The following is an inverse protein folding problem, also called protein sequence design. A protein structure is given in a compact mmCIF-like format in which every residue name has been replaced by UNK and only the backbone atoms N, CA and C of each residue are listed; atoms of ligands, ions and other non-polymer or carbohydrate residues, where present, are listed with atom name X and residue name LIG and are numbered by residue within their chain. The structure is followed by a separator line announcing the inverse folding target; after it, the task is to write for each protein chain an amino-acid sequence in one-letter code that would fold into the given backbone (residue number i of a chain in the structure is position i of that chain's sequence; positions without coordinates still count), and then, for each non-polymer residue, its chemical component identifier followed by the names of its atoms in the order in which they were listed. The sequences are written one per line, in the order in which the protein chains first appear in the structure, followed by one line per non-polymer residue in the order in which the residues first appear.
data_IF_890527013523
#
_entry.id   IF_890527013523
#
_cell.length_a   1.000
_cell.length_b   1.000
_cell.length_c   1.000
_cell.angle_alpha   90.00
_cell.angle_beta   90.00
_cell.angle_gamma   90.00
#
_symmetry.space_group_name_H-M   'P 1'
#
loop_
_entity.id
_entity.type
_entity.pdbx_description
1 polymer ?
#
# COMPACT_ATOMS: atom_id res chain seq x y z
N UNK A 1 10.05 -16.87 -46.28
CA UNK A 1 9.66 -15.64 -45.42
C UNK A 1 8.93 -16.58 -44.13
N UNK A 2 9.30 -16.75 -43.64
CA UNK A 2 8.81 -17.01 -42.16
C UNK A 2 9.61 -16.72 -40.46
N UNK A 3 10.81 -17.47 -40.93
CA UNK A 3 11.38 -17.73 -39.78
C UNK A 3 11.62 -15.86 -38.81
N UNK A 4 11.98 -14.87 -39.33
CA UNK A 4 11.81 -14.02 -38.23
C UNK A 4 10.21 -13.26 -37.61
N UNK A 5 9.13 -14.07 -38.25
CA UNK A 5 7.69 -13.84 -37.12
C UNK A 5 7.55 -15.17 -36.44
N UNK A 6 8.33 -16.04 -36.56
CA UNK A 6 8.62 -17.39 -36.15
C UNK A 6 9.79 -17.27 -34.74
N UNK A 7 10.65 -16.79 -34.44
CA UNK A 7 11.90 -16.24 -33.52
C UNK A 7 10.87 -15.10 -32.86
N UNK A 8 9.92 -14.00 -33.47
CA UNK A 8 9.81 -12.95 -32.94
C UNK A 8 8.48 -13.51 -31.94
N UNK A 9 7.61 -14.68 -32.89
CA UNK A 9 6.38 -15.36 -32.35
C UNK A 9 6.86 -15.62 -30.59
N UNK A 10 7.94 -16.67 -30.95
CA UNK A 10 9.00 -17.32 -29.43
C UNK A 10 9.46 -16.12 -28.44
N UNK A 11 10.09 -15.73 -28.77
CA UNK A 11 10.10 -14.68 -27.93
C UNK A 11 9.17 -13.76 -27.39
N UNK A 12 8.34 -13.44 -27.75
CA UNK A 12 7.29 -12.30 -27.14
C UNK A 12 6.21 -13.50 -25.85
N UNK A 13 6.53 -14.90 -26.75
CA UNK A 13 5.46 -16.07 -26.18
C UNK A 13 6.23 -16.25 -24.34
N UNK A 14 7.50 -16.41 -24.37
CA UNK A 14 8.49 -16.50 -22.98
C UNK A 14 8.40 -15.34 -22.41
N UNK A 15 8.42 -14.00 -23.15
CA UNK A 15 8.11 -12.25 -22.31
C UNK A 15 6.73 -12.50 -22.07
N UNK A 16 5.45 -13.37 -22.18
CA UNK A 16 4.31 -13.31 -21.61
C UNK A 16 3.97 -14.50 -20.90
N UNK A 17 4.96 -15.64 -20.95
CA UNK A 17 4.92 -16.13 -20.16
C UNK A 17 5.46 -16.19 -18.49
N UNK A 18 6.82 -15.37 -18.97
CA UNK A 18 7.41 -14.91 -17.35
C UNK A 18 6.38 -14.04 -16.85
N UNK A 19 5.79 -12.69 -17.79
CA UNK A 19 4.65 -11.62 -17.01
C UNK A 19 3.77 -12.61 -16.27
N UNK A 20 2.80 -13.71 -17.20
CA UNK A 20 1.56 -14.05 -16.32
C UNK A 20 2.11 -15.03 -15.66
N UNK A 21 2.89 -15.58 -15.70
CA UNK A 21 3.33 -17.00 -14.26
C UNK A 21 4.17 -15.90 -13.18
N UNK A 22 4.07 -14.98 -13.22
CA UNK A 22 4.98 -14.31 -12.23
C UNK A 22 3.72 -14.15 -11.32
N UNK A 23 2.47 -14.24 -10.76
CA UNK A 23 2.08 -14.00 -9.68
C UNK A 23 1.68 -15.41 -9.19
N UNK A 24 1.56 -16.81 -9.78
CA UNK A 24 1.99 -18.05 -9.45
C UNK A 24 3.25 -18.11 -8.66
N UNK A 25 4.07 -17.63 -9.02
CA UNK A 25 5.75 -17.90 -8.62
C UNK A 25 5.79 -16.55 -7.17
N UNK A 26 5.18 -15.65 -7.22
CA UNK A 26 5.00 -15.10 -6.18
C UNK A 26 4.22 -15.90 -5.24
N UNK A 27 3.18 -16.05 -5.31
CA UNK A 27 2.20 -16.93 -4.27
C UNK A 27 3.13 -18.37 -3.48
N UNK A 28 3.74 -19.16 -4.59
CA UNK A 28 4.61 -19.94 -4.11
C UNK A 28 5.70 -19.82 -3.20
N UNK A 29 6.50 -18.53 -3.66
CA UNK A 29 7.50 -18.14 -2.93
C UNK A 29 7.01 -17.51 -1.70
N UNK A 30 5.79 -16.46 -1.19
CA UNK A 30 5.47 -16.41 -0.13
C UNK A 30 5.75 -17.61 1.05
N UNK A 31 5.43 -18.64 0.76
CA UNK A 31 5.41 -19.54 1.98
C UNK A 31 6.84 -19.46 2.79
N UNK A 32 8.29 -18.96 1.91
CA UNK A 32 9.03 -19.02 2.50
C UNK A 32 9.61 -17.73 3.29
N UNK A 33 8.78 -16.62 2.97
CA UNK A 33 9.26 -15.63 3.45
C UNK A 33 9.47 -15.41 4.93
N UNK A 34 10.13 -14.59 5.49
CA UNK A 34 10.13 -14.25 7.08
C UNK A 34 10.81 -12.86 7.05
N UNK A 35 9.38 -12.33 7.25
CA UNK A 35 8.07 -12.35 7.97
C UNK A 35 7.30 -12.60 6.44
N UNK A 36 5.86 -13.23 6.50
CA UNK A 36 5.46 -13.36 5.37
C UNK A 36 4.58 -12.14 5.32
N UNK A 37 4.01 -11.95 4.03
CA UNK A 37 3.16 -10.28 4.03
C UNK A 37 2.04 -10.47 4.09
N UNK A 38 1.95 -9.17 4.83
CA UNK A 38 0.60 -9.30 6.04
C UNK A 38 -0.57 -9.47 4.76
N UNK A 39 -2.02 -9.85 5.63
CA UNK A 39 -2.79 -10.22 4.51
C UNK A 39 -4.58 -9.37 5.94
N UNK A 40 -5.11 -9.22 5.16
CA UNK A 40 -6.40 -8.48 5.79
C UNK A 40 -6.81 -9.76 6.68
N UNK A 41 -6.80 -10.87 6.31
CA UNK A 41 -7.36 -12.27 7.02
C UNK A 41 -6.79 -13.21 6.97
N UNK A 42 -6.32 -14.50 8.38
CA UNK A 42 -5.50 -15.34 8.33
C UNK A 42 -6.08 -16.35 8.35
N UNK A 43 -7.79 -16.69 7.91
CA UNK A 43 -8.09 -17.56 7.57
C UNK A 43 -10.09 -17.08 6.62
N UNK A 44 -10.27 -18.43 6.08
CA UNK A 44 -11.71 -18.00 5.20
C UNK A 44 -13.00 -17.69 6.68
N UNK A 45 -13.05 -17.63 7.54
CA UNK A 45 -13.85 -17.59 8.59
C UNK A 45 -13.55 -15.91 9.23
N UNK A 46 -12.55 -15.81 9.14
CA UNK A 46 -11.83 -14.06 8.94
C UNK A 46 -12.52 -13.51 8.00
N UNK A 47 -12.07 -14.08 6.79
CA UNK A 47 -12.58 -12.79 5.40
C UNK A 47 -14.03 -12.77 5.60
N UNK A 48 -14.55 -13.74 5.71
CA UNK A 48 -16.29 -13.84 5.80
C UNK A 48 -16.87 -13.10 6.77
N UNK A 49 -16.05 -12.81 7.98
CA UNK A 49 -16.56 -11.85 9.17
C UNK A 49 -16.38 -10.38 8.40
N UNK A 50 -15.01 -9.93 7.93
CA UNK A 50 -15.00 -8.83 7.28
C UNK A 50 -15.98 -8.82 6.06
N UNK A 51 -16.08 -9.34 5.05
CA UNK A 51 -17.00 -9.05 4.11
C UNK A 51 -18.19 -8.41 4.44
N UNK A 52 -18.87 -9.93 5.04
CA UNK A 52 -20.34 -9.22 5.92
C UNK A 52 -20.12 -7.43 6.14
N UNK A 53 -19.11 -7.50 6.88
CA UNK A 53 -19.43 -5.95 7.78
C UNK A 53 -19.34 -5.09 6.46
N UNK A 54 -18.27 -5.46 5.54
CA UNK A 54 -18.11 -4.29 4.73
C UNK A 54 -19.83 -4.41 3.73
N UNK A 55 -20.04 -5.32 3.14
CA UNK A 55 -21.43 -4.94 2.87
C UNK A 55 -22.77 -4.61 3.46
N UNK A 56 -22.68 -4.65 4.61
CA UNK A 56 -23.64 -4.24 6.00
C UNK A 56 -23.04 -1.91 6.06
N UNK A 57 -21.88 -2.19 5.94
CA UNK A 57 -21.56 -0.42 5.59
C UNK A 57 -21.70 0.40 4.50
N UNK A 58 -21.30 -0.71 3.06
CA UNK A 58 -22.22 -0.56 2.36
C UNK A 58 -23.61 0.03 1.72
N UNK A 59 -24.29 -1.14 2.36
CA UNK A 59 -25.57 -0.73 2.44
C UNK A 59 -26.30 -0.01 3.87
N UNK A 60 -25.92 0.19 4.22
CA UNK A 60 -26.11 1.47 5.45
C UNK A 60 -25.25 2.84 4.78
N UNK A 61 -24.84 2.91 4.07
CA UNK A 61 -24.16 4.23 3.08
C UNK A 61 -25.34 4.55 2.16
N UNK A 62 -26.07 3.40 1.85
CA UNK A 62 -26.97 3.62 0.18
C UNK A 62 -26.69 2.78 -0.74
N UNK A 63 -25.48 2.02 -0.85
CA UNK A 63 -25.00 1.28 -1.80
C UNK A 63 -26.08 0.30 -2.12
N UNK A 64 -25.97 -0.46 -3.41
CA UNK A 64 -26.55 -1.63 -4.05
C UNK A 64 -26.74 -2.81 -2.96
N UNK A 65 -27.67 -3.22 -2.31
CA UNK A 65 -27.34 -4.63 -1.96
C UNK A 65 -27.32 -5.97 -2.29
N UNK A 66 -26.56 -7.03 -1.89
CA UNK A 66 -26.23 -8.35 -2.53
C UNK A 66 -27.11 -8.83 -3.18
N UNK A 67 -28.37 -8.82 -2.90
CA UNK A 67 -29.32 -9.38 -3.50
C UNK A 67 -30.84 -8.43 -3.61
N UNK A 68 -30.91 -8.28 -5.44
CA UNK A 68 -32.16 -7.35 -5.58
C UNK A 68 -33.41 -8.11 -5.97
N UNK A 69 -34.56 -8.24 -5.32
CA UNK A 69 -35.34 -8.91 -5.84
C UNK A 69 -36.54 -7.99 -6.51
N UNK A 70 -36.65 -7.87 -7.55
CA UNK A 70 -37.61 -6.70 -8.18
C UNK A 70 -38.73 -7.43 -9.08
N UNK A 71 -40.19 -7.02 -9.55
CA UNK A 71 -41.08 -7.41 -10.02
C UNK A 71 -40.70 -6.67 -11.69
N UNK A 72 -41.08 -7.38 -12.49
CA UNK A 72 -42.08 -6.51 -13.71
C UNK A 72 -42.13 -5.22 -13.98
N UNK A 73 -42.87 -5.11 -12.85
CA UNK A 73 -43.40 -3.32 -12.87
C UNK A 73 -42.93 -2.71 -11.95
N UNK A 74 -41.66 -2.94 -11.03
CA UNK A 74 -40.92 -2.29 -9.95
C UNK A 74 -40.06 -1.60 -11.18
N UNK A 75 -40.09 -0.12 -10.36
CA UNK A 75 -38.97 0.74 -10.76
C UNK A 75 -37.90 0.91 -10.16
N UNK A 76 -36.94 1.08 -11.22
CA UNK A 76 -35.49 0.40 -10.72
C UNK A 76 -34.62 1.25 -9.81
N UNK A 77 -34.17 0.52 -9.01
CA UNK A 77 -33.90 1.36 -7.42
C UNK A 77 -32.62 2.06 -8.01
N UNK A 78 -32.00 3.08 -6.94
CA UNK A 78 -31.34 3.54 -7.54
C UNK A 78 -30.28 3.67 -6.24
N UNK A 79 -28.94 3.43 -6.41
CA UNK A 79 -27.95 3.15 -5.34
C UNK A 79 -26.67 3.85 -5.66
N UNK A 80 -26.43 4.44 -4.30
CA UNK A 80 -25.15 4.94 -4.47
C UNK A 80 -23.92 3.90 -4.68
N UNK A 81 -23.04 4.15 -5.79
CA UNK A 81 -22.12 3.05 -5.97
C UNK A 81 -20.95 3.58 -5.42
N UNK A 82 -20.34 4.48 -5.04
CA UNK A 82 -19.55 5.02 -4.65
C UNK A 82 -18.77 4.53 -3.16
N UNK A 83 -20.21 4.17 -2.10
CA UNK A 83 -19.46 3.22 -1.00
C UNK A 83 -18.25 1.69 -1.48
N UNK A 84 -19.21 1.29 -2.58
CA UNK A 84 -18.63 0.04 -2.74
C UNK A 84 -17.58 0.39 -3.50
N UNK A 85 -17.20 0.97 -4.72
CA UNK A 85 -16.11 1.41 -5.39
C UNK A 85 -14.78 2.36 -5.03
N UNK A 86 -15.13 2.99 -3.35
CA UNK A 86 -14.02 3.06 -2.41
C UNK A 86 -13.54 2.14 -1.67
N UNK A 87 -14.22 0.89 -1.39
CA UNK A 87 -13.91 -0.18 -0.63
C UNK A 87 -12.72 -0.91 -1.98
N UNK A 88 -13.32 -0.94 -2.84
CA UNK A 88 -12.65 -2.09 -4.11
C UNK A 88 -11.57 -1.03 -4.32
N UNK A 89 -11.33 -0.11 -4.73
CA UNK A 89 -10.16 1.20 -4.62
C UNK A 89 -9.04 0.57 -3.60
N UNK A 90 -9.77 0.58 -2.21
CA UNK A 90 -8.79 0.31 -0.95
C UNK A 90 -8.00 -1.05 -1.04
N UNK A 91 -9.19 -1.99 -1.24
CA UNK A 91 -8.71 -3.21 -1.15
C UNK A 91 -7.88 -3.62 -2.24
N UNK A 92 -8.18 -3.12 -3.93
CA UNK A 92 -7.22 -3.56 -5.10
C UNK A 92 -5.73 -2.98 -4.77
N UNK A 93 -5.80 -1.85 -4.20
CA UNK A 93 -4.52 -0.85 -3.46
C UNK A 93 -3.66 -1.29 -2.74
N UNK A 94 -4.28 -2.31 -1.85
CA UNK A 94 -3.63 -3.73 -0.63
C UNK A 94 -2.87 -4.65 -1.00
N UNK A 95 -3.74 -4.69 -1.95
CA UNK A 95 -2.96 -6.05 -2.67
C UNK A 95 -2.05 -5.79 -3.84
N UNK A 96 -2.40 -4.68 -4.91
CA UNK A 96 -1.52 -4.36 -5.26
C UNK A 96 0.02 -3.91 -4.44
N UNK A 97 -0.29 -3.47 -3.44
CA UNK A 97 0.98 -2.95 -2.65
C UNK A 97 1.57 -4.58 -1.87
N UNK A 98 0.43 -5.51 -1.37
CA UNK A 98 1.14 -6.96 -1.12
C UNK A 98 2.24 -7.59 -2.46
N UNK A 99 1.41 -7.59 -3.21
CA UNK A 99 2.67 -8.12 -4.45
C UNK A 99 3.81 -7.17 -4.57
N UNK A 100 3.84 -6.28 -4.81
CA UNK A 100 5.14 -5.54 -4.61
C UNK A 100 5.82 -5.75 -3.47
N UNK A 101 5.32 -6.05 -2.44
CA UNK A 101 6.26 -6.37 -0.95
C UNK A 101 6.76 -7.76 -1.70
N UNK A 102 5.82 -8.53 -1.74
CA UNK A 102 6.22 -9.95 -2.11
C UNK A 102 7.83 -9.96 -3.44
N UNK A 103 7.53 -9.08 -3.98
CA UNK A 103 8.71 -8.58 -5.39
C UNK A 103 9.34 -8.80 -4.73
N UNK A 104 9.96 -7.10 -3.92
CA UNK A 104 10.72 -6.64 -2.96
C UNK A 104 11.65 -7.72 -2.44
N UNK A 105 11.29 -8.37 -1.68
CA UNK A 105 11.36 -9.39 -0.88
C UNK A 105 11.59 -10.79 -1.52
N UNK A 106 11.46 -10.88 -2.94
CA UNK A 106 11.85 -11.71 -3.69
C UNK A 106 13.10 -11.42 -3.64
N UNK A 107 13.60 -10.25 -4.34
CA UNK A 107 15.00 -9.67 -5.30
C UNK A 107 15.55 -9.38 -3.99
N UNK A 108 15.09 -9.22 -2.28
CA UNK A 108 16.27 -9.31 -1.64
C UNK A 108 16.63 -10.86 -1.13
N UNK A 109 15.85 -11.71 -1.43
CA UNK A 109 16.06 -13.27 -1.58
C UNK A 109 17.29 -13.36 -2.37
N UNK A 110 16.57 -13.35 -3.40
CA UNK A 110 17.76 -13.38 -5.17
C UNK A 110 19.05 -12.66 -4.63
N UNK A 111 18.95 -11.47 -4.05
CA UNK A 111 20.49 -10.50 -4.15
C UNK A 111 21.41 -11.23 -2.92
N UNK A 112 20.87 -11.77 -2.10
CA UNK A 112 21.47 -12.98 -0.88
C UNK A 112 21.83 -14.17 -1.60
N UNK A 113 21.55 -14.89 -2.49
CA UNK A 113 21.85 -15.86 -3.16
C UNK A 113 22.67 -16.25 -4.10
N UNK A 114 22.36 -14.54 -5.16
CA UNK A 114 23.64 -14.82 -6.10
C UNK A 114 25.10 -13.78 -4.71
N UNK A 115 25.28 -13.46 -4.09
CA UNK A 115 25.76 -13.47 -3.22
C UNK A 115 26.61 -14.13 -2.29
N UNK A 116 25.69 -15.57 -2.01
CA UNK A 116 25.89 -16.31 -0.93
C UNK A 116 26.36 -17.85 -1.76
N UNK A 117 25.54 -18.11 -2.89
CA UNK A 117 25.41 -19.40 -3.63
C UNK A 117 25.85 -19.39 -4.95
N UNK A 118 27.45 -19.25 -5.07
CA UNK A 118 28.56 -19.36 -6.31
C UNK A 118 27.88 -20.58 -7.70
N UNK A 119 26.69 -21.20 -6.84
CA UNK A 119 26.41 -22.38 -8.44
C UNK A 119 24.75 -22.04 -8.84
N UNK A 120 24.32 -21.17 -8.11
CA UNK A 120 22.90 -20.79 -8.65
C UNK A 120 22.76 -20.20 -9.98
N UNK A 121 24.01 -19.13 -10.02
CA UNK A 121 23.64 -19.26 -11.66
C UNK A 121 24.33 -20.44 -13.02
N UNK A 122 23.36 -20.79 -13.54
CA UNK A 122 23.69 -21.40 -14.82
C UNK A 122 24.48 -21.14 -15.80
N UNK A 123 25.22 -20.34 -15.72
CA UNK A 123 25.83 -19.23 -16.57
C UNK A 123 27.09 -19.48 -15.83
N UNK A 124 28.89 -19.94 -16.33
CA UNK A 124 30.40 -19.84 -15.99
C UNK A 124 30.60 -18.72 -16.09
N UNK A 125 30.43 -17.98 -16.80
CA UNK A 125 30.98 -16.40 -16.77
C UNK A 125 30.92 -15.68 -15.66
N UNK A 126 32.14 -15.82 -14.86
CA UNK A 126 31.82 -14.22 -13.89
C UNK A 126 31.51 -12.86 -14.30
N UNK A 127 31.50 -12.59 -15.14
CA UNK A 127 30.96 -11.38 -15.56
C UNK A 127 29.79 -10.80 -15.55
N UNK A 128 29.55 -11.73 -16.28
CA UNK A 128 27.70 -12.00 -16.47
C UNK A 128 27.30 -12.25 -14.93
N UNK A 129 27.64 -12.91 -13.86
CA UNK A 129 27.46 -13.32 -13.11
C UNK A 129 27.20 -11.66 -12.26
N UNK A 130 28.13 -10.96 -12.50
CA UNK A 130 28.03 -10.03 -11.48
C UNK A 130 27.08 -8.77 -12.20
N UNK A 131 27.05 -9.01 -13.39
CA UNK A 131 26.11 -8.03 -14.07
C UNK A 131 24.47 -8.53 -13.41
N UNK A 132 24.20 -9.33 -13.44
CA UNK A 132 22.67 -9.77 -13.10
C UNK A 132 22.93 -9.88 -11.41
N UNK A 133 23.80 -9.68 -10.53
CA UNK A 133 23.88 -9.10 -9.24
C UNK A 133 23.14 -7.79 -8.78
N UNK A 134 24.21 -7.24 -9.58
CA UNK A 134 24.02 -5.35 -9.56
C UNK A 134 22.56 -5.20 -10.13
N UNK A 135 21.89 -6.10 -11.56
CA UNK A 135 20.47 -5.96 -11.36
C UNK A 135 19.41 -6.42 -10.53
N UNK A 136 19.93 -7.51 -10.15
CA UNK A 136 19.25 -8.03 -8.97
C UNK A 136 19.23 -6.72 -7.58
N UNK A 137 19.93 -6.12 -7.48
CA UNK A 137 20.36 -5.38 -6.69
C UNK A 137 19.56 -4.16 -6.71
N UNK A 138 19.24 -3.51 -8.17
CA UNK A 138 18.96 -2.75 -8.33
C UNK A 138 17.13 -2.34 -8.60
N UNK A 139 16.78 -3.96 -8.89
CA UNK A 139 15.21 -4.59 -9.09
C UNK A 139 14.83 -3.91 -7.63
N UNK A 140 15.65 -4.57 -6.59
CA UNK A 140 15.51 -4.62 -4.72
C UNK A 140 15.01 -2.98 -4.91
N UNK A 141 15.66 -2.81 -5.24
CA UNK A 141 15.63 -0.68 -4.71
C UNK A 141 14.61 -0.09 -5.43
N UNK A 142 14.06 -0.73 -6.76
CA UNK A 142 12.92 0.05 -7.12
C UNK A 142 11.66 -0.41 -6.98
N UNK A 143 11.95 -2.00 -6.74
CA UNK A 143 10.46 -1.92 -5.88
C UNK A 143 10.26 -1.81 -4.66
N UNK A 144 11.05 -1.73 -3.43
CA UNK A 144 11.11 -0.83 -2.90
C UNK A 144 11.01 0.39 -2.61
N UNK A 145 11.08 1.17 -3.53
CA UNK A 145 10.63 2.66 -3.52
C UNK A 145 8.76 2.45 -4.14
N UNK A 146 8.77 1.75 -4.94
CA UNK A 146 6.78 1.25 -5.13
C UNK A 146 6.28 0.59 -3.91
N UNK A 147 6.90 0.11 -3.13
CA UNK A 147 6.08 -0.17 -1.99
C UNK A 147 5.89 0.79 -1.36
N UNK A 148 6.83 2.12 -0.56
CA UNK A 148 6.48 2.98 -0.09
C UNK A 148 5.11 4.03 -0.81
N UNK A 149 5.54 4.14 -1.81
CA UNK A 149 4.49 5.08 -2.18
C UNK A 149 3.09 4.31 -2.52
N UNK A 150 3.34 3.08 -2.89
CA UNK A 150 2.33 2.30 -2.41
C UNK A 150 1.18 1.99 -1.16
N UNK A 151 1.82 1.98 -0.23
CA UNK A 151 1.26 1.73 1.09
C UNK A 151 1.08 3.11 1.64
N UNK A 152 1.72 4.47 1.18
CA UNK A 152 1.05 5.75 1.13
C UNK A 152 0.26 5.98 1.14
N UNK A 153 -0.18 5.94 -0.44
CA UNK A 153 -1.22 5.61 -1.64
C UNK A 153 -2.53 4.69 -0.77
N UNK A 154 -2.43 3.89 -0.15
CA UNK A 154 -3.17 2.98 0.60
C UNK A 154 -4.54 3.71 1.28
N UNK A 155 -3.46 4.76 2.39
CA UNK A 155 -3.78 5.55 3.65
C UNK A 155 -4.72 6.69 2.53
N UNK A 156 -4.07 7.30 1.36
CA UNK A 156 -5.01 8.44 0.75
C UNK A 156 -6.34 7.58 0.49
N UNK A 157 -5.79 6.81 0.11
CA UNK A 157 -7.51 5.74 -0.52
C UNK A 157 -8.35 5.35 1.23
N UNK A 158 -7.96 4.91 2.14
CA UNK A 158 -8.49 5.12 3.30
C UNK A 158 -9.11 6.50 3.96
N UNK A 159 -8.37 7.40 3.52
CA UNK A 159 -8.73 8.97 3.98
C UNK A 159 -10.00 8.92 2.89
N UNK A 160 -10.24 8.89 1.47
CA UNK A 160 -11.61 8.76 0.85
C UNK A 160 -12.40 8.33 1.23
N UNK A 161 -12.34 6.75 1.90
CA UNK A 161 -13.65 6.47 2.61
C UNK A 161 -13.80 7.13 3.84
N UNK A 162 -13.09 7.46 4.34
CA UNK A 162 -13.77 7.90 5.71
C UNK A 162 -14.14 9.66 5.33
N UNK A 163 -13.77 10.40 5.03
CA UNK A 163 -14.16 11.43 4.04
C UNK A 163 -15.88 11.66 3.75
N UNK A 164 -15.83 10.39 2.84
CA UNK A 164 -17.26 10.15 2.38
C UNK A 164 -18.07 10.09 3.29
N UNK A 165 -17.68 9.07 4.54
CA UNK A 165 -18.71 8.60 5.73
C UNK A 165 -18.93 9.68 6.51
N UNK A 166 -17.81 10.06 6.97
CA UNK A 166 -18.04 11.19 8.17
C UNK A 166 -18.69 12.73 7.66
N UNK A 167 -18.30 12.95 6.11
CA UNK A 167 -18.62 14.14 5.60
C UNK A 167 -19.52 14.52 4.79
N UNK A 168 -19.64 12.82 3.44
CA UNK A 168 -20.45 13.40 2.63
C UNK A 168 -19.46 13.33 1.15
N UNK A 169 -18.15 13.64 1.46
CA UNK A 169 -17.20 14.32 0.82
C UNK A 169 -16.69 13.35 -0.44
N UNK A 170 -17.11 13.39 -1.58
CA UNK A 170 -16.43 12.34 -3.07
C UNK A 170 -15.26 13.10 -3.71
N UNK A 171 -14.28 13.56 -2.65
CA UNK A 171 -12.86 14.25 -3.56
C UNK A 171 -11.98 13.02 -3.68
N UNK A 172 -11.15 13.31 -3.57
CA UNK A 172 -9.68 12.28 -3.43
C UNK A 172 -8.62 13.45 -3.10
N UNK A 173 -8.03 13.45 -2.40
CA UNK A 173 -6.61 14.58 -1.57
C UNK A 173 -5.79 13.23 -1.10
N UNK A 174 -4.20 13.58 -2.07
CA UNK A 174 -2.82 13.33 -0.74
C UNK A 174 -3.05 13.70 -0.07
N UNK A 175 -2.58 12.77 1.17
CA UNK A 175 -2.54 12.71 2.51
C UNK A 175 -4.20 12.79 3.05
N UNK A 176 -4.99 12.29 2.25
CA UNK A 176 -6.48 11.85 2.84
C UNK A 176 -6.94 11.67 4.06
N UNK A 177 -5.91 10.55 4.58
CA UNK A 177 -6.32 10.09 5.72
C UNK A 177 -5.51 10.77 7.30
N UNK A 178 -4.63 11.45 6.79
CA UNK A 178 -4.28 12.70 8.03
C UNK A 178 -4.96 13.79 7.85
N UNK A 179 -5.34 14.05 6.87
CA UNK A 179 -6.55 15.26 7.00
C UNK A 179 -7.80 14.99 7.14
N UNK A 180 -8.65 13.82 6.88
CA UNK A 180 -9.88 13.53 7.71
C UNK A 180 -9.62 13.31 9.25
N UNK A 181 -8.77 12.49 9.64
CA UNK A 181 -8.84 12.52 11.04
C UNK A 181 -8.47 13.66 11.84
N UNK A 182 -7.87 14.78 11.06
CA UNK A 182 -7.72 16.38 11.61
C UNK A 182 -9.55 16.19 11.72
N UNK A 183 -10.01 16.31 10.59
CA UNK A 183 -11.18 17.12 10.39
C UNK A 183 -12.20 16.09 11.85
N UNK A 184 -12.04 15.33 11.52
CA UNK A 184 -13.16 14.41 12.74
C UNK A 184 -12.50 14.72 14.17
N UNK A 185 -11.23 14.90 14.08
CA UNK A 185 -11.19 15.40 15.41
C UNK A 185 -11.68 16.74 15.95
N UNK A 186 -11.39 17.49 14.87
CA UNK A 186 -11.76 19.05 15.13
C UNK A 186 -13.24 19.51 15.27
N UNK A 187 -14.05 18.65 14.20
CA UNK A 187 -15.73 18.48 14.59
C UNK A 187 -16.59 17.66 15.28
N UNK A 188 -15.60 16.55 15.42
CA UNK A 188 -16.66 15.51 15.99
C UNK A 188 -16.12 15.16 17.86
N UNK A 189 -14.89 15.30 18.31
CA UNK A 189 -14.34 14.21 19.22
C UNK A 189 -14.75 15.16 20.50
N UNK A 190 -14.67 16.54 20.52
CA UNK A 190 -15.31 17.67 20.97
C UNK A 190 -16.37 17.39 21.39
N UNK A 191 -17.09 16.95 20.74
CA UNK A 191 -18.94 16.94 20.97
C UNK A 191 -19.29 15.65 21.48
N UNK A 192 -18.51 14.53 21.20
CA UNK A 192 -18.84 13.14 21.35
C UNK A 192 -17.98 12.22 21.81
N UNK A 193 -18.42 11.88 23.52
CA UNK A 193 -17.30 11.42 24.57
C UNK A 193 -17.19 9.73 24.03
N UNK A 194 -18.27 9.57 23.38
CA UNK A 194 -18.41 8.35 22.71
C UNK A 194 -17.07 7.76 22.13
N UNK A 195 -16.92 8.73 20.52
CA UNK A 195 -16.17 8.65 19.65
C UNK A 195 -15.13 9.01 20.25
N UNK A 196 -14.33 9.83 21.46
CA UNK A 196 -13.39 10.24 21.82
C UNK A 196 -12.90 8.77 22.89
N UNK A 197 -13.59 8.30 23.05
CA UNK A 197 -13.18 6.69 24.04
C UNK A 197 -13.27 5.99 23.51
N UNK A 198 -13.61 5.72 22.23
CA UNK A 198 -13.63 4.53 21.13
C UNK A 198 -12.15 3.94 20.77
N UNK A 199 -11.38 2.90 20.94
CA UNK A 199 -10.32 1.92 20.87
C UNK A 199 -10.09 2.59 19.73
N UNK A 200 -11.14 2.30 18.55
CA UNK A 200 -10.40 2.13 17.11
C UNK A 200 -9.97 3.85 16.83
N UNK A 201 -10.65 4.39 17.12
CA UNK A 201 -10.56 6.22 17.17
C UNK A 201 -9.08 6.25 17.64
N UNK A 202 -8.62 5.69 19.21
CA UNK A 202 -7.33 6.23 19.70
C UNK A 202 -6.28 5.48 18.66
N UNK A 203 -6.67 4.16 18.34
CA UNK A 203 -5.28 3.20 17.75
C UNK A 203 -5.06 3.89 16.15
N UNK A 204 -5.88 4.74 15.11
CA UNK A 204 -6.04 5.30 14.19
C UNK A 204 -5.38 6.37 14.95
N UNK A 205 -5.56 7.09 15.34
CA UNK A 205 -4.89 8.29 16.06
C UNK A 205 -3.35 8.11 16.29
N UNK A 206 -2.96 7.13 16.99
CA UNK A 206 -1.75 6.97 17.61
C UNK A 206 -0.95 6.61 16.63
N UNK A 207 -0.98 6.00 15.19
CA UNK A 207 -0.82 5.94 14.32
C UNK A 207 -0.34 7.13 13.59
N UNK A 208 -1.43 7.55 13.42
CA UNK A 208 -1.35 9.13 12.06
C UNK A 208 -0.35 10.09 13.28
N UNK A 209 -0.17 10.55 14.14
CA UNK A 209 0.81 11.25 15.38
C UNK A 209 1.68 10.05 15.20
N UNK A 210 2.24 9.13 14.98
CA UNK A 210 3.19 8.85 14.87
C UNK A 210 4.40 9.01 13.75
N UNK A 211 5.48 9.48 14.12
CA UNK A 211 7.22 9.56 13.23
C UNK A 211 7.89 8.95 13.71
N UNK A 212 7.62 7.79 14.25
CA UNK A 212 8.58 6.28 14.01
C UNK A 212 8.70 5.91 12.75
N UNK A 213 9.68 4.90 12.69
CA UNK A 213 9.97 4.61 11.08
C UNK A 213 8.82 3.66 10.73
N UNK A 214 8.08 2.74 11.53
CA UNK A 214 6.25 2.21 11.63
C UNK A 214 5.56 3.14 11.26
N UNK A 215 5.46 4.42 11.56
CA UNK A 215 4.11 5.33 11.79
C UNK A 215 4.23 6.09 10.23
N UNK A 216 2.58 6.79 10.27
CA UNK A 216 2.66 7.33 8.86
C UNK A 216 2.97 8.97 9.22
N UNK A 217 3.31 9.46 9.80
CA UNK A 217 4.52 10.47 9.45
C UNK A 217 5.32 10.27 9.11
N UNK A 218 6.82 9.49 9.16
CA UNK A 218 7.83 8.88 8.75
C UNK A 218 7.13 8.24 7.12
N UNK A 219 6.26 7.07 7.22
CA UNK A 219 5.71 7.13 5.65
C UNK A 219 5.39 7.97 4.41
N UNK A 220 4.86 9.24 4.88
CA UNK A 220 4.26 10.39 3.67
C UNK A 220 5.73 10.85 3.75
N UNK A 221 6.31 11.03 4.61
CA UNK A 221 7.72 12.11 4.25
C UNK A 221 8.57 11.05 3.58
N UNK A 222 8.34 9.60 3.46
CA UNK A 222 9.44 9.16 3.06
C UNK A 222 8.41 9.07 1.46
N UNK A 223 7.74 9.12 1.42
CA UNK A 223 6.84 9.07 0.28
C UNK A 223 7.36 10.29 -0.88
N UNK A 224 6.88 11.42 -0.09
CA UNK A 224 7.13 12.49 -0.37
C UNK A 224 8.69 12.94 -0.63
N UNK A 225 9.88 12.32 -0.31
CA UNK A 225 11.15 12.33 -0.29
C UNK A 225 11.01 11.61 -1.91
N UNK A 226 10.24 10.61 -2.45
CA UNK A 226 11.00 9.41 -3.07
C UNK A 226 10.10 10.16 -4.66
N UNK A 227 8.68 10.76 -4.29
CA UNK A 227 8.00 11.19 -5.75
C UNK A 227 9.05 12.72 -5.91
N UNK A 228 9.57 13.05 -4.96
CA UNK A 228 10.58 14.58 -5.39
C UNK A 228 11.78 15.24 -5.14
N UNK A 229 12.13 13.89 -6.13
CA UNK A 229 13.86 13.87 -6.58
C UNK A 229 14.72 13.10 -6.06
N UNK A 230 13.95 11.70 -5.44
CA UNK A 230 15.52 10.71 -4.79
C UNK A 230 14.94 9.32 -4.91
N UNK A 231 16.05 8.73 -5.48
CA UNK A 231 15.69 7.07 -5.42
C UNK A 231 16.43 6.56 -4.39
N UNK A 232 15.87 5.23 -3.86
CA UNK A 232 16.33 4.83 -2.62
C UNK A 232 17.62 4.13 -3.07
N UNK A 233 18.84 4.46 -3.43
CA UNK A 233 20.15 4.06 -3.47
C UNK A 233 21.28 4.18 -2.28
N UNK A 234 21.99 3.32 -1.82
CA UNK A 234 23.00 3.99 -1.41
C UNK A 234 23.70 4.96 -2.14
N UNK A 235 24.17 6.28 -2.07
CA UNK A 235 24.86 7.16 -1.98
C UNK A 235 26.12 6.68 -2.32
N UNK A 236 26.87 6.13 -3.66
CA UNK A 236 27.83 5.98 -3.55
C UNK A 236 28.98 7.63 -3.62
N UNK A 237 29.93 6.99 -2.66
CA UNK A 237 30.82 8.23 -2.03
C UNK A 237 31.22 8.64 -3.60
N UNK A 238 30.49 9.50 -4.22
CA UNK A 238 31.05 10.87 -4.97
C UNK A 238 31.71 11.76 -4.32
N UNK A 239 33.09 11.78 -4.10
CA UNK A 239 33.40 12.97 -4.07
C UNK A 239 33.41 14.36 -5.27
N UNK A 240 32.43 13.92 -6.36
CA UNK A 240 32.78 14.83 -7.28
C UNK A 240 31.40 15.39 -7.68
N UNK A 241 30.25 15.69 -6.62
CA UNK A 241 29.16 16.80 -6.52
C UNK A 241 29.32 17.65 -6.47
N UNK A 242 29.34 19.08 -7.49
CA UNK A 242 29.51 20.48 -6.33
C UNK A 242 28.14 20.88 -6.36
N UNK A 243 27.77 20.08 -4.76
CA UNK A 243 26.59 20.87 -4.02
C UNK A 243 26.59 22.71 -4.49
N UNK A 244 25.45 23.14 -5.17
CA UNK A 244 25.21 24.55 -4.76
C UNK A 244 24.48 24.80 -4.26
N UNK A 245 25.38 25.04 -2.32
CA UNK A 245 24.29 25.56 -1.42
C UNK A 245 24.04 26.50 -1.23
N UNK A 246 22.61 26.49 -1.32
CA UNK A 246 21.64 27.82 -1.00
C UNK A 246 21.12 26.76 0.79
N UNK A 247 20.98 28.27 1.09
CA UNK A 247 20.99 28.27 2.64
C UNK A 247 19.26 27.35 2.88
N UNK A 248 18.57 27.30 1.89
CA UNK A 248 17.25 25.88 1.93
C UNK A 248 18.10 24.86 2.04
N UNK A 249 19.16 24.34 1.77
CA UNK A 249 19.95 23.12 1.45
C UNK A 249 20.06 22.26 2.95
N UNK A 250 20.38 22.80 3.92
CA UNK A 250 20.31 22.47 5.45
C UNK A 250 19.02 21.80 6.05
N UNK A 251 17.84 22.55 5.55
CA UNK A 251 16.47 21.51 6.18
C UNK A 251 15.98 20.52 4.84
N UNK A 252 17.12 20.39 3.75
CA UNK A 252 16.67 19.16 2.75
C UNK A 252 17.57 18.03 3.19
N UNK A 253 19.04 18.62 3.52
CA UNK A 253 19.87 17.60 3.90
C UNK A 253 19.70 17.02 5.34
N UNK A 254 19.14 17.50 6.17
CA UNK A 254 18.64 16.69 7.53
C UNK A 254 17.47 16.17 7.20
N UNK A 255 16.86 15.91 6.57
CA UNK A 255 15.53 15.37 6.01
C UNK A 255 16.25 14.01 5.13
N UNK A 256 16.98 14.44 4.39
CA UNK A 256 17.94 13.32 3.09
C UNK A 256 18.45 11.99 4.32
N UNK A 257 19.73 12.88 5.60
CA UNK A 257 20.44 11.63 6.18
C UNK A 257 18.88 11.13 6.81
N UNK A 258 17.73 11.70 7.71
CA UNK A 258 16.81 10.95 8.11
C UNK A 258 16.18 10.00 7.28
N UNK A 259 16.15 10.25 5.93
CA UNK A 259 15.36 9.00 5.19
C UNK A 259 16.47 8.35 4.34
N UNK A 260 17.79 8.46 4.25
CA UNK A 260 18.74 7.76 3.76
C UNK A 260 18.12 6.43 3.93
N UNK A 261 18.36 5.73 2.93
CA UNK A 261 18.33 4.31 2.70
C UNK A 261 19.14 3.41 3.72
N UNK A 262 18.69 2.42 4.19
CA UNK A 262 19.33 1.65 5.50
C UNK A 262 19.80 -0.16 4.54
N UNK A 263 20.25 -0.84 5.05
CA UNK A 263 20.25 -1.98 3.98
C UNK A 263 19.02 -2.73 3.65
N UNK A 264 19.20 -3.73 2.78
CA UNK A 264 18.13 -3.94 2.35
C UNK A 264 16.99 -4.52 2.79
N UNK A 265 17.92 -5.33 4.21
CA UNK A 265 17.02 -6.07 4.98
C UNK A 265 16.23 -5.05 5.71
N UNK A 266 16.88 -3.79 6.24
CA UNK A 266 16.47 -2.61 7.34
C UNK A 266 14.87 -2.14 6.57
N UNK A 267 15.16 -1.88 5.35
CA UNK A 267 14.14 -1.60 4.55
C UNK A 267 13.06 -2.00 4.23
N UNK A 268 13.39 -3.69 3.95
CA UNK A 268 12.21 -4.99 3.68
C UNK A 268 11.33 -5.21 5.14
N UNK A 269 12.04 -5.28 6.45
CA UNK A 269 11.67 -4.99 7.98
C UNK A 269 10.69 -3.87 7.91
N UNK A 270 11.12 -2.19 7.96
CA UNK A 270 10.32 -1.44 8.00
C UNK A 270 8.78 -1.51 6.73
N UNK A 271 8.98 -1.76 5.33
CA UNK A 271 8.06 -2.16 4.33
C UNK A 271 6.89 -3.21 4.87
N UNK A 272 7.77 -4.28 5.44
CA UNK A 272 6.47 -5.18 6.32
C UNK A 272 5.79 -4.79 7.36
N UNK A 273 6.43 -4.12 8.40
CA UNK A 273 5.31 -3.27 9.29
C UNK A 273 4.98 -2.31 8.85
N UNK A 274 5.28 -1.56 7.81
CA UNK A 274 3.93 -0.77 7.64
C UNK A 274 2.51 -1.84 6.95
N UNK A 275 3.23 -2.90 6.20
CA UNK A 275 1.88 -3.75 5.37
C UNK A 275 0.82 -4.39 6.70
N UNK A 276 1.58 -5.13 7.71
CA UNK A 276 1.09 -5.30 8.76
C UNK A 276 0.30 -4.51 9.43
N UNK A 277 0.66 -3.35 9.34
CA UNK A 277 -0.23 -2.13 10.24
C UNK A 277 -1.07 -1.82 9.52
N UNK A 278 -1.38 -1.60 7.87
CA UNK A 278 -1.96 -1.29 7.09
C UNK A 278 -3.07 -2.18 6.98
N UNK A 279 -2.79 -4.03 7.06
CA UNK A 279 -3.53 -4.95 7.68
C UNK A 279 -4.19 -4.68 9.15
N UNK A 280 -3.56 -5.05 10.01
CA UNK A 280 -4.48 -4.60 11.30
C UNK A 280 -4.87 -3.51 11.92
N UNK A 281 -4.86 -2.65 11.14
CA UNK A 281 -5.80 -1.43 10.93
C UNK A 281 -7.43 -1.66 10.81
N UNK A 282 -7.12 -1.98 9.62
CA UNK A 282 -8.57 -2.71 8.80
C UNK A 282 -10.02 -2.72 9.48
N UNK A 283 -9.92 -3.31 11.08
CA UNK A 283 -10.93 -3.60 11.84
C UNK A 283 -11.33 -2.44 13.13
N UNK A 284 -10.21 -1.17 13.10
CA UNK A 284 -10.50 -0.19 13.28
C UNK A 284 -11.23 0.85 12.47
N UNK A 285 -11.06 0.85 11.37
CA UNK A 285 -11.26 1.78 10.65
C UNK A 285 -13.08 1.29 9.91
N UNK A 286 -12.87 0.00 9.93
CA UNK A 286 -14.54 -0.25 9.89
C UNK A 286 -15.21 -0.37 11.18
N UNK A 287 -14.78 -0.34 12.55
CA UNK A 287 -15.60 0.22 13.49
C UNK A 287 -15.74 1.72 13.43
N UNK A 288 -14.98 2.14 13.35
CA UNK A 288 -14.93 3.96 12.76
C UNK A 288 -16.08 4.10 11.74
N UNK A 289 -15.73 3.79 10.88
CA UNK A 289 -16.87 3.81 10.08
C UNK A 289 -18.23 3.28 9.90
N UNK A 290 -19.06 2.21 10.79
CA UNK A 290 -19.74 1.43 11.78
C UNK A 290 -20.30 2.56 12.23
N UNK A 291 -19.33 2.82 13.13
CA UNK A 291 -20.37 3.96 14.10
C UNK A 291 -20.39 5.49 13.93
N UNK A 292 -19.41 6.10 12.77
CA UNK A 292 -20.13 7.39 11.87
C UNK A 292 -21.58 6.70 11.17
N UNK A 293 -21.57 6.28 10.74
CA UNK A 293 -23.47 5.66 10.49
C UNK A 293 -24.22 5.30 11.54
N UNK A 294 -24.10 4.83 12.71
CA UNK A 294 -25.19 4.73 13.59
C UNK A 294 -25.66 6.04 13.87
N UNK A 295 -24.44 6.87 14.05
CA UNK A 295 -24.82 8.82 14.62
C UNK A 295 -25.30 9.32 13.54
N UNK A 296 -24.92 9.24 12.74
CA UNK A 296 -25.35 9.83 10.91
C UNK A 296 -24.71 11.53 11.21
N UNK A 297 -23.45 11.40 11.47
CA UNK A 297 -22.82 12.47 11.50
C UNK A 297 -22.66 12.94 9.73
N UNK A 298 -23.28 12.43 8.93
CA UNK A 298 -24.24 13.04 7.49
C UNK A 298 -24.66 14.47 7.94
N UNK A 299 -24.04 15.48 6.82
CA UNK A 299 -24.84 16.78 7.39
C UNK A 299 -25.93 16.86 6.45
N UNK A 300 -26.58 16.23 5.51
CA UNK A 300 -27.54 15.74 4.42
C UNK A 300 -28.27 14.41 4.90
N UNK A 301 -29.54 14.45 5.04
CA UNK A 301 -30.30 13.09 5.32
C UNK A 301 -30.28 12.53 3.90
N UNK A 302 -30.58 10.94 4.31
CA UNK A 302 -30.45 9.84 3.14
C UNK A 302 -32.07 10.28 2.08
#
# INVERSE_FOLDING_TARGET
MSTTDDDFAEILADVMAFVTNEAIILNRLEEYFSPKPAKFADSEGSLKAINHRIEKIVDDLGGAPSLIIQFDSDPIPKYDTYPNAAFNEMFALFNRTRKSVTRAHMFLIGSSMYRQIPSIPSHPDTKRQSILANRVDAAFWEHAETCYIRLASYWDRVGQLMDFTFFGIRQFERDGFSSVMEKIHNNWVAIDPALRNMPAWYALRCYQKSDKADGLGWLLRRRNFLIHSMHLRPIESDDEAPLFESAFNHLDKNLREKLKPDSMEDEMDKIHKHLAIAASQLPNILSLLEYAIQIDFRPFPR
#
